data_IF_713448702629
#
_entry.id   IF_713448702629
#
_cell.length_a   1.000
_cell.length_b   1.000
_cell.length_c   1.000
_cell.angle_alpha   90.00
_cell.angle_beta   90.00
_cell.angle_gamma   90.00
#
_symmetry.space_group_name_H-M   'P 1'
#
loop_
_entity.id
_entity.type
_entity.pdbx_description
1 polymer ?
#
# COMPACT_ATOMS: atom_id res chain seq x y z
N UNK A 1 -2.50 62.36 -8.81
CA UNK A 1 -2.03 61.00 -9.37
C UNK A 1 -0.90 60.92 -10.70
N UNK A 2 0.12 61.92 -10.61
CA UNK A 2 1.07 61.96 -12.28
C UNK A 2 2.73 61.92 -11.61
N UNK A 3 3.49 61.27 -10.92
CA UNK A 3 4.59 61.41 -11.16
C UNK A 3 5.43 59.79 -10.82
N UNK A 4 4.99 58.63 -11.63
CA UNK A 4 6.09 57.93 -11.71
C UNK A 4 5.63 56.88 -13.15
N UNK A 5 6.44 56.32 -13.82
CA UNK A 5 7.01 55.63 -14.69
C UNK A 5 6.55 53.96 -14.66
N UNK A 6 5.15 53.60 -14.29
CA UNK A 6 5.42 52.07 -14.71
C UNK A 6 4.20 51.77 -13.87
N UNK A 7 3.62 50.44 -14.04
CA UNK A 7 2.95 49.81 -13.39
C UNK A 7 2.69 49.61 -12.06
N UNK A 8 1.75 50.24 -11.33
CA UNK A 8 1.64 50.17 -9.64
C UNK A 8 0.58 48.29 -9.48
N UNK A 9 0.85 48.29 -8.62
CA UNK A 9 0.29 46.66 -8.03
C UNK A 9 -0.22 46.82 -6.42
N UNK A 10 -0.85 46.25 -5.86
CA UNK A 10 -1.68 46.14 -4.81
C UNK A 10 -1.47 47.20 -3.74
N UNK A 11 -2.15 47.76 -4.44
CA UNK A 11 -2.48 48.76 -3.60
C UNK A 11 -3.56 48.71 -2.51
N UNK A 12 -2.86 49.69 -1.42
CA UNK A 12 -3.43 49.20 0.20
C UNK A 12 -3.60 50.60 0.81
N UNK A 13 -4.89 50.42 1.52
CA UNK A 13 -5.15 52.03 2.38
C UNK A 13 -4.48 51.77 4.06
N UNK A 14 -3.93 53.04 4.31
CA UNK A 14 -3.27 53.02 5.31
C UNK A 14 -4.89 53.34 6.28
N UNK A 15 -4.25 53.39 7.74
CA UNK A 15 -4.85 53.83 9.05
C UNK A 15 -5.43 55.57 8.90
N UNK A 16 -4.13 56.17 8.57
CA UNK A 16 -4.35 57.42 7.86
C UNK A 16 -4.63 58.49 6.94
N UNK A 17 -5.71 57.38 6.05
CA UNK A 17 -5.77 57.54 5.12
C UNK A 17 -4.87 57.58 3.18
N UNK A 18 -3.97 57.26 3.65
CA UNK A 18 -3.10 57.44 3.01
C UNK A 18 -2.97 56.07 1.90
N UNK A 19 -2.58 55.51 0.73
CA UNK A 19 -2.28 54.46 -0.40
C UNK A 19 -1.04 53.88 -0.19
N UNK A 20 -1.09 52.73 0.12
CA UNK A 20 0.58 52.29 0.29
C UNK A 20 0.40 51.46 -1.54
N UNK A 21 1.64 51.42 -2.18
CA UNK A 21 1.44 50.23 -3.23
C UNK A 21 2.57 50.29 -3.75
N UNK A 22 3.06 48.87 -4.59
CA UNK A 22 4.15 48.45 -4.71
C UNK A 22 4.69 49.20 -6.31
N UNK A 23 5.48 49.25 -6.40
CA UNK A 23 6.42 50.01 -8.10
C UNK A 23 7.71 48.91 -8.14
N UNK A 24 7.53 49.18 -9.76
CA UNK A 24 9.08 48.37 -9.96
C UNK A 24 9.93 49.48 -10.86
N UNK A 25 10.82 49.98 -10.20
CA UNK A 25 11.68 51.18 -11.19
C UNK A 25 12.82 50.84 -10.53
N UNK A 26 14.20 51.22 -11.25
CA UNK A 26 15.11 51.30 -10.89
C UNK A 26 15.65 49.47 -11.24
N UNK A 27 15.41 48.77 -11.13
CA UNK A 27 15.56 46.77 -11.49
C UNK A 27 14.89 46.82 -10.09
N UNK A 28 14.50 47.50 -9.33
CA UNK A 28 14.43 46.89 -7.95
C UNK A 28 12.23 46.89 -7.92
N UNK A 29 12.15 46.11 -6.64
CA UNK A 29 10.70 46.12 -6.16
C UNK A 29 10.62 47.62 -5.06
N UNK A 30 9.82 48.94 -4.92
CA UNK A 30 9.54 49.60 -4.27
C UNK A 30 8.35 49.58 -3.44
N UNK A 31 8.05 50.12 -2.02
CA UNK A 31 6.74 50.34 -1.70
C UNK A 31 6.79 51.99 -1.77
N UNK A 32 5.70 52.69 -2.08
CA UNK A 32 5.69 53.70 -2.33
C UNK A 32 4.32 54.09 -1.54
N UNK A 33 4.17 55.35 -1.08
CA UNK A 33 2.75 56.16 -0.34
C UNK A 33 2.50 57.20 -0.88
N UNK A 34 0.67 57.72 -1.36
CA UNK A 34 0.27 58.47 -1.51
C UNK A 34 -0.46 58.95 -0.50
N UNK A 35 -0.58 60.19 -0.21
CA UNK A 35 -1.23 61.07 1.52
C UNK A 35 -2.11 61.68 0.75
N UNK A 36 -2.26 61.80 -0.30
CA UNK A 36 -3.53 63.04 -0.50
C UNK A 36 -4.80 62.66 -1.93
N UNK A 37 -5.16 61.25 -1.74
CA UNK A 37 -5.66 60.86 -2.86
C UNK A 37 -7.03 61.81 -2.86
N UNK A 38 -7.89 62.01 -1.93
CA UNK A 38 -9.18 62.52 -2.13
C UNK A 38 -8.96 64.14 -2.18
N UNK A 39 -7.69 65.15 -2.01
CA UNK A 39 -7.29 66.47 -2.55
C UNK A 39 -7.51 66.65 -3.85
N UNK A 40 -7.27 65.43 -4.64
CA UNK A 40 -7.54 65.53 -6.12
C UNK A 40 -8.29 65.05 -7.27
N UNK A 41 -9.57 64.47 -6.18
CA UNK A 41 -10.83 64.51 -6.74
C UNK A 41 -11.70 66.23 -7.12
N UNK A 42 -11.90 66.25 -8.29
CA UNK A 42 -12.69 67.36 -8.00
C UNK A 42 -14.14 66.76 -7.72
N UNK A 43 -15.00 67.50 -6.99
CA UNK A 43 -16.22 67.08 -6.79
C UNK A 43 -16.98 66.31 -7.73
N UNK A 44 -16.81 64.79 -7.60
CA UNK A 44 -17.88 63.91 -8.62
C UNK A 44 -19.34 64.74 -8.41
N UNK A 45 -19.61 65.03 -9.60
CA UNK A 45 -20.90 65.67 -9.65
C UNK A 45 -22.01 63.78 -9.11
N UNK A 46 -22.39 64.53 -7.77
CA UNK A 46 -23.63 63.23 -7.26
C UNK A 46 -24.82 63.19 -8.35
N UNK A 47 -24.24 62.70 -9.40
CA UNK A 47 -25.51 61.71 -10.26
C UNK A 47 -26.27 60.81 -9.36
N UNK A 48 -27.35 61.28 -8.81
CA UNK A 48 -28.46 60.72 -8.89
C UNK A 48 -28.86 60.40 -9.53
N UNK A 49 -28.81 58.97 -10.28
CA UNK A 49 -29.33 58.29 -11.22
C UNK A 49 -31.03 58.02 -10.19
N UNK A 50 -31.72 58.87 -10.70
CA UNK A 50 -33.27 58.43 -10.50
C UNK A 50 -33.43 57.07 -10.73
N UNK A 51 -33.80 56.35 -9.36
CA UNK A 51 -34.09 54.99 -9.77
C UNK A 51 -35.06 54.74 -11.12
N UNK A 52 -34.64 54.15 -12.39
CA UNK A 52 -35.58 54.18 -12.94
C UNK A 52 -37.05 53.28 -12.51
N UNK A 53 -37.79 53.33 -12.26
CA UNK A 53 -38.96 52.60 -11.68
C UNK A 53 -38.61 51.49 -12.80
N UNK A 54 -38.84 50.26 -11.26
CA UNK A 54 -38.48 48.72 -11.80
C UNK A 54 -39.53 48.41 -12.51
N UNK A 55 -39.40 48.55 -13.57
CA UNK A 55 -40.46 48.35 -15.17
C UNK A 55 -40.05 48.72 -16.92
N UNK A 56 -38.50 48.79 -16.22
CA UNK A 56 -37.98 48.29 -17.62
C UNK A 56 -38.38 46.52 -17.82
N UNK A 57 -38.72 45.97 -18.61
CA UNK A 57 -39.18 44.72 -18.81
C UNK A 57 -37.40 44.11 -19.36
N UNK A 58 -36.96 43.34 -18.42
CA UNK A 58 -35.84 42.74 -17.97
C UNK A 58 -35.63 42.29 -19.81
N UNK A 59 -34.41 42.70 -20.20
CA UNK A 59 -34.29 41.78 -21.12
C UNK A 59 -34.21 40.31 -21.07
N UNK A 60 -35.50 39.38 -21.77
CA UNK A 60 -35.31 38.11 -21.71
C UNK A 60 -34.66 37.78 -22.97
N UNK A 61 -33.60 36.80 -22.72
CA UNK A 61 -33.18 36.37 -24.04
C UNK A 61 -34.20 34.82 -24.20
N UNK A 62 -34.49 34.43 -25.43
CA UNK A 62 -34.73 33.46 -25.86
C UNK A 62 -34.12 32.72 -25.27
N UNK A 63 -34.55 31.67 -24.59
CA UNK A 63 -33.34 30.53 -23.71
C UNK A 63 -33.64 29.86 -25.14
N UNK A 64 -32.15 29.55 -25.69
CA UNK A 64 -32.07 28.49 -26.74
C UNK A 64 -32.66 27.00 -25.81
N UNK A 65 -33.76 26.68 -26.37
CA UNK A 65 -33.80 25.14 -25.81
C UNK A 65 -32.71 23.99 -26.08
N UNK A 66 -31.85 23.74 -25.37
CA UNK A 66 -30.71 22.74 -25.42
C UNK A 66 -31.89 22.02 -25.31
N UNK A 67 -32.41 20.98 -26.65
CA UNK A 67 -32.35 20.00 -26.59
C UNK A 67 -31.13 19.01 -26.69
N UNK A 68 -31.07 18.91 -25.03
CA UNK A 68 -30.06 17.78 -24.52
C UNK A 68 -31.05 16.55 -25.20
N UNK A 69 -30.20 15.78 -26.24
CA UNK A 69 -30.82 14.24 -26.72
C UNK A 69 -29.44 13.49 -25.54
N UNK A 70 -29.99 13.51 -24.07
CA UNK A 70 -29.41 12.33 -23.76
C UNK A 70 -29.58 10.75 -24.15
N UNK A 71 -28.73 11.35 -25.06
CA UNK A 71 -28.56 9.74 -25.97
C UNK A 71 -27.68 8.75 -25.08
N UNK A 72 -28.07 7.60 -23.68
CA UNK A 72 -28.08 7.18 -23.03
C UNK A 72 -27.31 5.75 -24.14
N UNK A 73 -26.21 5.84 -24.64
CA UNK A 73 -25.65 4.81 -25.31
C UNK A 73 -24.92 3.93 -23.80
N UNK A 74 -25.32 2.42 -24.22
CA UNK A 74 -25.21 1.72 -23.12
C UNK A 74 -23.50 1.61 -24.04
N UNK A 75 -22.91 1.02 -22.59
CA UNK A 75 -21.35 0.91 -22.39
C UNK A 75 -20.99 0.26 -22.74
N UNK A 76 -20.13 -0.21 -24.13
CA UNK A 76 -19.54 -1.30 -24.92
C UNK A 76 -18.00 -1.28 -24.08
N UNK A 77 -18.33 -2.52 -23.15
CA UNK A 77 -17.05 -3.20 -23.01
C UNK A 77 -15.77 -3.68 -23.81
N UNK A 78 -14.64 -2.80 -24.05
CA UNK A 78 -13.41 -2.94 -24.90
C UNK A 78 -12.64 -3.40 -23.87
N UNK A 79 -11.94 -4.54 -24.11
CA UNK A 79 -11.10 -4.81 -23.63
C UNK A 79 -9.04 -4.98 -24.04
N UNK A 80 -8.23 -4.35 -23.61
CA UNK A 80 -6.99 -4.08 -23.88
C UNK A 80 -6.03 -4.44 -23.11
N UNK A 81 -4.50 -5.02 -23.38
CA UNK A 81 -3.59 -5.37 -22.38
C UNK A 81 -3.44 -4.48 -21.71
N UNK A 82 -3.31 -4.24 -20.83
CA UNK A 82 -2.85 -3.07 -19.84
C UNK A 82 -1.38 -3.36 -19.22
N UNK A 83 -1.42 -4.45 -18.87
CA UNK A 83 -0.20 -4.83 -17.88
C UNK A 83 0.07 -6.58 -18.46
N UNK A 84 1.42 -6.17 -18.50
CA UNK A 84 1.94 -7.62 -18.40
C UNK A 84 3.70 -8.03 -17.73
N UNK A 85 3.47 -8.73 -17.04
CA UNK A 85 4.73 -8.57 -16.31
C UNK A 85 5.32 -9.81 -15.96
N UNK A 86 6.48 -10.44 -15.49
CA UNK A 86 7.09 -11.34 -14.95
C UNK A 86 7.20 -10.75 -13.52
N UNK A 87 7.50 -12.31 -12.75
CA UNK A 87 7.56 -11.94 -11.54
C UNK A 87 8.05 -13.07 -10.78
N UNK A 88 9.40 -12.74 -9.78
CA UNK A 88 10.04 -13.70 -9.23
C UNK A 88 9.35 -14.04 -7.42
N UNK A 89 8.99 -14.53 -6.94
CA UNK A 89 8.73 -14.33 -5.93
C UNK A 89 9.03 -15.68 -4.85
N UNK A 90 9.65 -15.24 -3.04
CA UNK A 90 10.13 -16.11 -2.50
C UNK A 90 9.62 -16.41 -1.61
N UNK A 91 8.44 -17.31 -1.22
CA UNK A 91 7.34 -17.94 -0.34
C UNK A 91 8.18 -18.82 0.74
N UNK A 92 7.53 -18.75 2.03
CA UNK A 92 8.02 -19.91 2.82
C UNK A 92 7.46 -21.46 2.16
N UNK A 93 6.23 -21.46 1.56
CA UNK A 93 5.77 -22.51 1.40
C UNK A 93 5.67 -23.08 0.40
N UNK A 94 5.67 -21.85 -1.09
CA UNK A 94 5.81 -21.99 -2.41
C UNK A 94 7.28 -22.11 -3.14
N UNK A 95 8.33 -22.03 -1.66
CA UNK A 95 9.69 -21.11 -2.20
C UNK A 95 9.75 -20.20 -3.34
N UNK A 96 11.11 -20.62 -4.26
CA UNK A 96 11.18 -19.29 -4.96
C UNK A 96 10.48 -20.13 -6.52
N UNK A 97 9.32 -19.24 -6.88
CA UNK A 97 8.15 -19.06 -8.11
C UNK A 97 8.38 -18.25 -9.18
N UNK A 98 8.72 -18.52 -10.11
CA UNK A 98 8.72 -17.29 -11.53
C UNK A 98 7.51 -17.75 -12.03
N UNK A 99 6.59 -16.46 -12.93
CA UNK A 99 5.30 -16.51 -13.39
C UNK A 99 5.69 -15.30 -14.55
N UNK A 100 4.30 -14.71 -15.18
CA UNK A 100 4.32 -14.28 -15.83
C UNK A 100 2.16 -13.62 -15.59
N UNK A 101 2.40 -12.46 -15.64
CA UNK A 101 1.15 -11.72 -15.39
C UNK A 101 0.53 -10.72 -16.00
N UNK A 102 -0.46 -11.58 -16.58
CA UNK A 102 -1.18 -10.60 -17.63
C UNK A 102 -2.52 -9.81 -17.28
N UNK A 103 -2.76 -8.58 -17.28
CA UNK A 103 -4.02 -7.66 -16.81
C UNK A 103 -4.81 -7.33 -18.00
N UNK A 104 -6.03 -7.72 -18.40
CA UNK A 104 -6.62 -7.15 -19.56
C UNK A 104 -7.73 -5.89 -18.69
N UNK A 105 -8.01 -4.94 -19.14
CA UNK A 105 -9.05 -4.38 -18.54
C UNK A 105 -10.07 -3.55 -19.43
N UNK A 106 -11.09 -2.87 -19.69
CA UNK A 106 -12.02 -2.17 -19.93
C UNK A 106 -11.30 -0.65 -19.91
N UNK A 107 -12.21 0.19 -21.27
CA UNK A 107 -11.45 1.91 -20.75
C UNK A 107 -11.23 2.62 -19.53
N UNK A 108 -12.05 1.90 -19.08
CA UNK A 108 -12.16 2.92 -17.50
C UNK A 108 -11.95 1.93 -16.72
N UNK A 109 -11.33 0.87 -16.56
CA UNK A 109 -10.24 -0.17 -15.52
C UNK A 109 -11.70 -0.58 -14.67
N UNK A 110 -12.52 -0.76 -15.06
CA UNK A 110 -13.80 -0.97 -14.04
C UNK A 110 -13.82 -2.26 -14.13
N UNK A 111 -13.63 -2.82 -15.09
CA UNK A 111 -14.05 -4.23 -15.60
C UNK A 111 -12.54 -5.04 -16.18
N UNK A 112 -12.08 -6.14 -15.13
CA UNK A 112 -10.38 -6.52 -15.38
C UNK A 112 -10.39 -7.97 -15.12
N UNK A 113 -9.53 -8.39 -16.11
CA UNK A 113 -9.25 -9.70 -16.35
C UNK A 113 -7.86 -10.20 -15.73
N UNK A 114 -7.33 -10.78 -14.96
CA UNK A 114 -6.38 -11.50 -14.08
C UNK A 114 -6.04 -12.85 -14.98
N UNK A 115 -4.77 -13.10 -15.67
CA UNK A 115 -4.47 -14.09 -16.20
C UNK A 115 -2.84 -14.22 -15.66
N UNK A 116 -2.98 -15.60 -14.88
CA UNK A 116 -1.73 -15.83 -14.21
C UNK A 116 -1.44 -17.60 -15.04
N UNK A 117 -0.15 -17.08 -14.97
CA UNK A 117 0.65 -18.47 -15.86
C UNK A 117 2.30 -18.32 -15.06
N UNK A 118 2.34 -19.23 -14.66
CA UNK A 118 4.09 -20.24 -14.33
C UNK A 118 3.65 -21.58 -14.37
N UNK A 119 5.22 -22.04 -14.17
CA UNK A 119 5.98 -23.38 -14.23
C UNK A 119 7.08 -23.70 -13.48
N UNK A 120 6.94 -24.76 -12.13
CA UNK A 120 7.40 -25.21 -11.30
C UNK A 120 8.08 -26.30 -11.26
N UNK A 121 8.53 -26.79 -12.85
CA UNK A 121 8.92 -27.87 -12.98
C UNK A 121 10.28 -27.88 -12.99
N UNK A 122 10.96 -29.00 -12.28
CA UNK A 122 12.58 -29.16 -11.81
C UNK A 122 13.13 -30.27 -13.56
N UNK A 123 12.46 -30.35 -13.89
CA UNK A 123 12.56 -31.84 -14.90
C UNK A 123 11.63 -31.42 -16.19
N UNK A 124 12.34 -31.59 -17.53
CA UNK A 124 11.67 -31.42 -18.75
C UNK A 124 10.53 -32.73 -19.03
N UNK A 125 10.60 -34.02 -18.03
CA UNK A 125 9.31 -34.72 -17.83
C UNK A 125 8.22 -34.18 -16.81
N UNK A 126 8.75 -32.79 -16.19
CA UNK A 126 7.38 -32.63 -15.34
C UNK A 126 6.74 -31.58 -15.47
N UNK A 127 7.16 -30.76 -17.03
CA UNK A 127 6.40 -29.93 -17.47
C UNK A 127 4.89 -29.26 -17.59
N UNK A 128 4.33 -30.54 -18.39
CA UNK A 128 3.16 -30.37 -18.32
C UNK A 128 2.42 -30.76 -16.47
N UNK A 129 2.82 -31.24 -15.39
CA UNK A 129 2.26 -32.01 -15.04
C UNK A 129 2.54 -30.57 -13.52
N UNK A 130 3.51 -29.83 -13.92
CA UNK A 130 3.88 -28.55 -13.29
C UNK A 130 3.23 -27.28 -13.92
N UNK A 131 2.57 -27.69 -14.74
CA UNK A 131 1.89 -25.98 -15.54
C UNK A 131 0.92 -25.53 -14.76
N UNK A 132 0.75 -24.26 -14.40
CA UNK A 132 -0.11 -23.60 -13.20
C UNK A 132 -0.72 -22.48 -14.34
N UNK A 133 -2.23 -22.77 -14.09
CA UNK A 133 -2.97 -20.97 -14.41
C UNK A 133 -4.00 -20.91 -13.53
N UNK A 134 -3.73 -19.36 -13.48
CA UNK A 134 -5.20 -18.85 -12.48
C UNK A 134 -5.73 -17.46 -13.79
N UNK A 135 -7.32 -17.82 -13.63
CA UNK A 135 -7.85 -16.85 -14.52
C UNK A 135 -8.91 -15.59 -13.18
N UNK A 136 -8.79 -14.89 -13.06
CA UNK A 136 -9.41 -13.96 -11.96
C UNK A 136 -10.24 -12.99 -12.96
N UNK A 137 -11.70 -12.77 -12.77
CA UNK A 137 -12.47 -11.51 -13.41
C UNK A 137 -12.93 -10.28 -12.08
N UNK A 138 -12.56 -9.52 -11.91
CA UNK A 138 -12.93 -8.19 -11.25
C UNK A 138 -13.77 -7.44 -11.54
N UNK A 139 -14.39 -6.92 -11.04
CA UNK A 139 -15.37 -5.63 -11.20
C UNK A 139 -15.03 -4.80 -9.79
N UNK A 140 -14.99 -3.59 -10.38
CA UNK A 140 -14.85 -2.18 -9.69
C UNK A 140 -16.05 -1.19 -9.91
N UNK A 141 -17.38 -1.65 -10.96
CA UNK A 141 -18.23 -0.59 -11.69
C UNK A 141 -19.13 0.28 -10.89
N UNK A 142 -18.94 -0.64 -9.65
CA UNK A 142 -19.88 -0.23 -8.90
C UNK A 142 -19.73 -0.07 -7.22
N UNK A 143 -20.11 0.40 -6.36
CA UNK A 143 -19.73 0.34 -4.82
C UNK A 143 -18.94 -0.79 -4.13
N UNK A 144 -20.10 -1.90 -4.61
CA UNK A 144 -20.11 -3.60 -3.90
C UNK A 144 -18.92 -3.96 -5.31
N UNK A 145 -17.64 -4.10 -4.46
CA UNK A 145 -16.65 -4.68 -6.04
C UNK A 145 -17.02 -6.25 -6.00
N UNK A 146 -16.48 -6.71 -6.74
CA UNK A 146 -16.42 -8.40 -6.39
C UNK A 146 -15.46 -8.85 -7.79
N UNK A 147 -15.05 -10.26 -7.41
CA UNK A 147 -14.06 -10.93 -8.07
C UNK A 147 -14.63 -12.07 -7.92
N UNK A 148 -14.08 -12.94 -9.03
CA UNK A 148 -14.29 -14.40 -9.21
C UNK A 148 -13.40 -15.29 -10.29
N UNK A 149 -12.51 -16.58 -9.66
CA UNK A 149 -11.53 -16.82 -10.75
C UNK A 149 -12.14 -18.26 -10.36
N UNK A 150 -10.95 -18.94 -11.48
CA UNK A 150 -10.84 -20.41 -11.53
C UNK A 150 -9.50 -20.50 -11.82
N UNK A 151 -8.46 -21.80 -10.67
CA UNK A 151 -7.31 -21.87 -11.22
C UNK A 151 -7.16 -23.72 -10.91
N UNK A 152 -5.88 -23.99 -11.62
CA UNK A 152 -4.92 -24.81 -11.11
C UNK A 152 -3.39 -24.70 -10.41
N UNK A 153 -3.36 -25.13 -9.80
CA UNK A 153 -1.93 -25.04 -9.13
C UNK A 153 -1.78 -26.08 -8.90
N UNK A 154 -0.38 -26.47 -9.65
CA UNK A 154 0.53 -27.77 -8.90
C UNK A 154 2.12 -27.18 -8.86
N UNK A 155 2.59 -28.53 -7.65
CA UNK A 155 3.91 -28.44 -7.65
C UNK A 155 4.48 -28.78 -6.14
N UNK A 156 5.98 -28.46 -6.10
CA UNK A 156 6.68 -29.87 -5.11
C UNK A 156 6.81 -28.23 -4.14
N UNK A 157 5.90 -28.69 -2.69
CA UNK A 157 6.02 -27.28 -1.51
C UNK A 157 7.46 -27.92 -0.01
N UNK A 158 7.84 -27.50 0.57
CA UNK A 158 8.46 -27.49 1.51
C UNK A 158 7.29 -27.05 2.71
N UNK A 159 7.35 -27.57 3.95
CA UNK A 159 6.87 -26.64 5.34
C UNK A 159 7.42 -27.90 6.12
N UNK A 160 7.91 -27.24 7.70
CA UNK A 160 8.43 -28.26 8.81
C UNK A 160 6.99 -29.05 9.04
N UNK A 161 5.88 -29.01 8.81
CA UNK A 161 5.35 -30.61 9.27
C UNK A 161 5.29 -31.25 8.45
N UNK A 162 5.19 -31.06 7.30
CA UNK A 162 5.31 -32.37 6.33
C UNK A 162 6.38 -32.87 5.51
N UNK A 163 7.67 -32.05 5.80
CA UNK A 163 8.58 -31.52 4.87
C UNK A 163 8.13 -31.60 3.13
N UNK A 164 8.90 -32.25 2.57
CA UNK A 164 8.35 -32.01 1.11
C UNK A 164 7.53 -32.57 0.82
N UNK A 165 6.37 -32.57 -0.41
CA UNK A 165 5.16 -32.75 -0.44
C UNK A 165 4.97 -32.08 -2.03
N UNK A 166 3.94 -33.49 -2.85
CA UNK A 166 3.94 -33.04 -3.97
C UNK A 166 2.07 -32.46 -3.59
N UNK A 167 1.49 -31.17 -4.00
CA UNK A 167 0.45 -31.04 -4.01
C UNK A 167 -0.16 -30.16 -4.92
N UNK A 168 -1.64 -30.75 -5.89
CA UNK A 168 -2.19 -30.56 -6.63
C UNK A 168 -3.73 -29.88 -6.35
N UNK A 169 -3.75 -28.50 -6.84
CA UNK A 169 -5.48 -28.08 -6.12
C UNK A 169 -6.07 -27.36 -7.31
N UNK A 170 -6.87 -27.75 -7.39
CA UNK A 170 -7.96 -27.13 -8.63
C UNK A 170 -8.94 -26.58 -7.88
N UNK A 171 -9.57 -24.85 -8.14
CA UNK A 171 -10.52 -24.76 -7.26
C UNK A 171 -11.18 -23.46 -8.16
N UNK A 172 -12.09 -22.44 -7.22
CA UNK A 172 -12.90 -21.48 -7.33
C UNK A 172 -12.65 -20.72 -6.46
N UNK A 173 -12.38 -19.40 -7.18
CA UNK A 173 -12.19 -18.63 -5.62
C UNK A 173 -13.37 -17.68 -6.13
N UNK A 174 -13.99 -16.69 -5.10
CA UNK A 174 -15.06 -15.63 -4.95
C UNK A 174 -14.41 -14.30 -3.96
N UNK A 175 -14.62 -13.17 -4.43
CA UNK A 175 -14.31 -12.43 -3.12
C UNK A 175 -15.30 -10.59 -3.94
N UNK A 176 -16.03 -10.39 -2.39
CA UNK A 176 -16.51 -9.12 -2.07
C UNK A 176 -15.97 -8.51 -1.70
N UNK A 177 -16.25 -7.14 -1.82
CA UNK A 177 -15.57 -5.84 -1.22
C UNK A 177 -16.26 -5.24 -0.96
N UNK A 178 -16.74 -4.46 -0.07
CA UNK A 178 -18.09 -3.20 0.47
C UNK A 178 -16.61 -2.01 0.72
N UNK A 179 -16.69 -1.10 0.12
CA UNK A 179 -15.90 0.24 0.78
C UNK A 179 -16.87 0.69 1.89
N UNK A 180 -16.62 1.15 3.23
CA UNK A 180 -17.35 1.64 4.08
C UNK A 180 -17.05 3.12 3.57
N UNK A 181 -15.63 3.41 3.60
CA UNK A 181 -15.20 5.08 3.94
C UNK A 181 -13.99 5.11 2.42
N UNK A 182 -13.57 5.97 2.42
CA UNK A 182 -12.37 6.31 1.66
C UNK A 182 -10.96 5.39 2.19
N UNK A 183 -11.58 5.31 3.76
CA UNK A 183 -9.90 4.77 4.34
C UNK A 183 -10.34 2.90 4.85
N UNK A 184 -11.81 2.76 4.68
CA UNK A 184 -12.17 1.30 5.45
C UNK A 184 -13.11 0.38 4.79
N UNK A 185 -12.59 -0.71 4.41
CA UNK A 185 -13.35 -2.03 3.64
C UNK A 185 -13.71 -3.41 4.49
N UNK A 186 -14.87 -3.49 4.69
CA UNK A 186 -15.09 -4.84 4.63
C UNK A 186 -15.00 -5.70 3.42
N UNK A 187 -14.47 -7.11 3.79
CA UNK A 187 -14.10 -8.10 2.28
C UNK A 187 -14.29 -9.71 3.06
N UNK A 188 -15.08 -10.09 2.23
CA UNK A 188 -15.45 -11.88 2.60
C UNK A 188 -14.90 -12.61 0.97
N UNK A 189 -14.18 -13.59 1.39
CA UNK A 189 -13.32 -14.02 0.50
C UNK A 189 -13.99 -16.08 0.52
N UNK A 190 -14.66 -16.52 -0.07
CA UNK A 190 -15.08 -18.09 -0.61
C UNK A 190 -13.95 -18.24 -1.42
N UNK A 191 -12.78 -19.83 -0.92
CA UNK A 191 -12.44 -20.63 -2.32
C UNK A 191 -12.76 -21.69 -1.82
N UNK A 192 -13.10 -22.40 -2.88
CA UNK A 192 -13.95 -23.57 -3.15
C UNK A 192 -12.37 -24.85 -3.73
N UNK A 193 -11.95 -25.83 -3.11
CA UNK A 193 -10.80 -26.32 -4.40
C UNK A 193 -11.24 -28.02 -3.67
N UNK A 194 -10.59 -28.70 -4.82
CA UNK A 194 -9.96 -29.58 -4.94
C UNK A 194 -8.53 -30.09 -4.00
N UNK A 195 -8.18 -30.58 -3.59
CA UNK A 195 -6.48 -30.76 -3.17
C UNK A 195 -6.06 -31.88 -2.88
N UNK A 196 -5.16 -32.87 -3.63
CA UNK A 196 -4.52 -33.91 -3.39
C UNK A 196 -3.21 -33.77 -3.27
N UNK A 197 -2.73 -34.13 -2.38
CA UNK A 197 -1.43 -33.53 -1.53
C UNK A 197 -0.49 -35.06 -1.26
N UNK A 198 0.27 -35.64 -2.19
CA UNK A 198 1.15 -36.56 -1.51
C UNK A 198 2.73 -36.27 -0.92
N UNK A 199 2.89 -36.47 0.43
CA UNK A 199 3.54 -36.43 1.12
C UNK A 199 4.61 -37.73 0.76
N UNK A 200 6.47 -37.26 0.91
CA UNK A 200 7.36 -38.02 0.52
C UNK A 200 7.81 -39.02 1.74
N UNK A 201 6.35 -40.09 1.69
CA UNK A 201 6.45 -41.29 2.76
C UNK A 201 5.49 -41.52 2.19
N UNK A 202 4.81 -41.54 1.34
CA UNK A 202 3.29 -42.87 0.66
C UNK A 202 1.88 -42.42 1.09
N UNK A 203 2.12 -41.45 2.03
CA UNK A 203 0.68 -41.30 2.87
C UNK A 203 0.25 -39.50 1.86
N UNK A 204 -0.94 -40.46 1.33
CA UNK A 204 -1.65 -39.36 0.09
C UNK A 204 -3.10 -38.99 0.78
N UNK A 205 -3.23 -37.40 0.85
CA UNK A 205 -4.23 -37.07 1.38
C UNK A 205 -5.28 -36.29 -0.28
N UNK A 206 -6.22 -36.66 0.18
CA UNK A 206 -7.58 -36.09 -0.70
C UNK A 206 -8.30 -35.21 0.57
N UNK A 207 -8.70 -34.18 -0.42
CA UNK A 207 -9.88 -33.58 0.23
C UNK A 207 -10.28 -31.98 -0.12
N UNK A 208 -11.57 -31.82 -0.47
CA UNK A 208 -12.25 -30.76 -1.00
C UNK A 208 -12.94 -29.71 0.37
N UNK A 209 -11.73 -28.80 0.18
CA UNK A 209 -11.65 -27.69 0.96
C UNK A 209 -12.67 -26.75 0.98
N UNK A 210 -13.55 -26.04 1.67
CA UNK A 210 -14.01 -24.91 1.85
C UNK A 210 -13.29 -24.05 2.71
N UNK A 211 -12.68 -22.78 2.19
CA UNK A 211 -11.75 -21.99 2.82
C UNK A 211 -12.85 -20.43 2.67
N UNK A 212 -13.24 -19.85 4.10
CA UNK A 212 -13.59 -18.82 4.17
C UNK A 212 -13.00 -17.86 5.03
N UNK A 213 -13.22 -15.94 3.98
CA UNK A 213 -12.25 -15.95 5.24
C UNK A 213 -12.89 -14.01 5.54
N UNK A 214 -13.74 -13.47 6.30
CA UNK A 214 -13.87 -11.98 6.64
C UNK A 214 -12.87 -11.26 7.37
N UNK A 215 -12.56 -10.24 6.60
CA UNK A 215 -11.41 -9.27 6.17
C UNK A 215 -12.39 -7.97 6.87
N UNK A 216 -11.66 -6.62 7.67
CA UNK A 216 -11.69 -5.66 7.68
C UNK A 216 -10.61 -5.04 7.60
N UNK A 217 -9.94 -3.84 6.77
CA UNK A 217 -9.19 -2.87 6.46
C UNK A 217 -9.53 -1.91 6.86
N UNK A 218 -8.88 -1.07 7.70
CA UNK A 218 -8.31 0.15 7.81
C UNK A 218 -7.02 1.07 7.34
N UNK A 219 -6.82 2.33 6.59
CA UNK A 219 -6.01 2.84 5.88
C UNK A 219 -5.79 3.94 5.66
N UNK A 220 -5.41 4.57 7.05
CA UNK A 220 -5.50 6.14 6.79
C UNK A 220 -3.78 6.87 6.71
N UNK A 221 -3.14 5.94 6.59
CA UNK A 221 -1.81 6.18 7.15
C UNK A 221 -1.15 7.26 5.64
N UNK A 222 -0.34 8.11 6.17
CA UNK A 222 0.52 9.53 5.54
C UNK A 222 1.84 8.99 5.26
N UNK A 223 2.37 9.07 3.98
CA UNK A 223 3.60 8.39 3.52
C UNK A 223 4.38 9.62 2.87
N UNK A 224 6.08 9.59 3.32
CA UNK A 224 6.76 10.16 2.64
C UNK A 224 7.80 8.97 2.02
N UNK A 225 8.56 9.53 0.76
CA UNK A 225 9.19 8.96 0.06
C UNK A 225 10.09 7.70 0.89
N UNK A 226 10.22 7.44 2.09
CA UNK A 226 10.61 6.41 2.55
C UNK A 226 10.16 5.32 3.59
N UNK A 227 8.50 5.47 3.30
CA UNK A 227 7.40 4.70 4.38
C UNK A 227 6.24 5.75 5.30
N UNK A 228 5.82 5.54 5.61
CA UNK A 228 4.34 6.09 6.31
C UNK A 228 5.44 7.25 7.41
N UNK A 229 4.82 7.92 7.96
CA UNK A 229 5.01 9.12 9.05
C UNK A 229 4.14 9.70 10.04
N UNK A 230 2.97 8.75 9.72
CA UNK A 230 1.39 10.03 10.55
C UNK A 230 0.32 8.63 9.88
N UNK A 231 -0.49 8.70 10.83
CA UNK A 231 -1.90 7.83 10.97
C UNK A 231 -1.66 6.29 11.48
N UNK A 232 -2.59 5.39 10.95
CA UNK A 232 -2.75 3.78 11.35
C UNK A 232 -2.88 2.94 10.37
N UNK A 233 -2.86 2.06 10.46
CA UNK A 233 -3.27 0.43 9.91
C UNK A 233 -3.55 -0.48 10.43
N UNK A 234 -4.90 -1.13 9.86
CA UNK A 234 -5.34 -2.38 10.61
C UNK A 234 -6.28 -2.89 9.47
N UNK A 235 -5.08 -4.56 9.41
CA UNK A 235 -5.33 -5.80 8.64
C UNK A 235 -6.20 -6.55 9.68
N UNK A 236 -7.34 -7.30 9.84
CA UNK A 236 -7.88 -8.34 10.82
C UNK A 236 -8.72 -8.68 9.80
N UNK A 237 -8.30 -10.10 9.65
CA UNK A 237 -8.92 -11.50 9.44
C UNK A 237 -9.12 -12.64 10.19
N UNK A 238 -10.61 -13.02 10.04
CA UNK A 238 -11.14 -13.95 10.85
C UNK A 238 -11.35 -15.07 9.64
N UNK A 239 -10.92 -16.96 9.27
CA UNK A 239 -11.59 -17.76 8.43
C UNK A 239 -11.38 -18.87 8.73
N UNK A 240 -12.02 -19.78 8.33
CA UNK A 240 -12.44 -21.03 8.55
C UNK A 240 -11.80 -22.00 7.08
N UNK A 241 -11.31 -23.15 7.29
CA UNK A 241 -10.90 -23.90 6.39
C UNK A 241 -11.26 -25.22 7.22
N UNK A 242 -12.52 -25.93 6.42
CA UNK A 242 -13.04 -27.39 6.38
C UNK A 242 -12.73 -28.22 5.48
N UNK A 243 -12.85 -29.43 4.98
CA UNK A 243 -12.98 -30.30 4.21
C UNK A 243 -14.29 -30.78 4.29
N UNK A 244 -14.97 -30.66 3.46
CA UNK A 244 -16.70 -31.12 3.08
C UNK A 244 -16.88 -32.64 3.46
N UNK A 245 -15.56 -33.03 2.58
CA UNK A 245 -15.23 -34.17 2.83
C UNK A 245 -14.40 -35.18 2.96
N UNK A 246 -14.08 -36.21 3.52
CA UNK A 246 -13.00 -37.05 4.19
C UNK A 246 -12.60 -36.36 5.31
N UNK A 247 -13.15 -35.76 5.68
CA UNK A 247 -13.49 -34.75 7.13
C UNK A 247 -11.82 -34.83 7.82
N UNK A 248 -10.73 -34.88 7.20
CA UNK A 248 -8.92 -34.54 7.22
C UNK A 248 -8.89 -33.49 8.05
N UNK A 249 -9.48 -32.09 7.09
CA UNK A 249 -8.89 -30.27 7.15
C UNK A 249 -9.99 -29.88 7.98
N UNK A 250 -9.95 -29.39 8.95
CA UNK A 250 -10.49 -28.30 9.85
C UNK A 250 -9.67 -27.59 10.77
N UNK A 251 -9.89 -26.25 10.60
CA UNK A 251 -8.93 -25.49 11.24
C UNK A 251 -9.73 -23.79 11.02
N UNK A 252 -9.58 -23.08 12.43
CA UNK A 252 -9.71 -21.50 12.64
C UNK A 252 -8.28 -20.89 12.09
N UNK A 253 -8.77 -19.78 11.50
CA UNK A 253 -7.71 -18.95 11.32
C UNK A 253 -7.78 -17.27 11.06
N UNK A 254 -6.82 -16.75 12.49
CA UNK A 254 -7.24 -15.46 12.57
C UNK A 254 -5.69 -14.52 12.45
N UNK A 255 -5.55 -13.44 12.05
CA UNK A 255 -4.95 -12.99 11.69
C UNK A 255 -5.03 -11.30 12.09
N UNK A 256 -3.90 -10.58 12.55
CA UNK A 256 -4.11 -8.89 12.97
C UNK A 256 -2.36 -8.04 12.88
N UNK A 257 -2.88 -7.61 11.74
CA UNK A 257 -1.49 -5.99 11.92
C UNK A 257 -2.35 -5.14 11.97
N UNK A 258 -1.76 -4.81 13.14
CA UNK A 258 -1.89 -2.90 13.54
C UNK A 258 -0.53 -1.98 13.70
N UNK A 259 -0.90 -1.41 12.89
CA UNK A 259 0.48 -0.07 12.99
C UNK A 259 0.10 1.01 13.14
N UNK A 260 0.66 1.80 14.08
CA UNK A 260 0.44 2.97 14.19
C UNK A 260 1.75 4.17 13.96
N UNK A 261 1.57 5.14 13.85
CA UNK A 261 2.94 6.29 13.31
C UNK A 261 2.53 7.11 13.93
N UNK A 262 3.58 7.88 15.15
CA UNK A 262 3.31 8.85 15.59
C UNK A 262 3.79 9.99 14.95
N UNK A 263 3.66 11.01 14.27
CA UNK A 263 4.49 11.96 13.68
C UNK A 263 5.20 12.87 14.57
N UNK A 264 6.28 12.97 14.54
CA UNK A 264 7.65 13.87 15.84
C UNK A 264 7.56 14.80 15.13
N UNK A 265 7.96 14.87 13.71
CA UNK A 265 8.25 16.31 13.02
C UNK A 265 8.13 16.21 11.80
N UNK A 266 8.04 17.49 10.84
CA UNK A 266 7.91 17.36 9.64
C UNK A 266 8.40 15.79 8.48
N UNK A 267 9.62 15.48 8.88
CA UNK A 267 10.65 14.09 8.79
C UNK A 267 10.76 13.15 9.43
N UNK A 268 10.51 12.95 11.08
CA UNK A 268 10.19 12.33 12.07
C UNK A 268 9.33 11.51 12.51
N UNK A 269 8.94 10.33 12.61
CA UNK A 269 7.94 9.40 13.65
C UNK A 269 8.75 8.46 14.13
N UNK A 270 7.72 7.97 15.38
CA UNK A 270 8.18 6.65 16.05
C UNK A 270 6.62 5.77 15.27
N UNK A 271 7.02 4.97 15.02
CA UNK A 271 6.40 3.81 14.47
C UNK A 271 5.83 3.19 15.33
N UNK A 272 5.09 1.98 15.57
CA UNK A 272 4.67 0.42 16.45
C UNK A 272 4.01 0.33 15.59
N UNK A 273 4.52 -1.53 15.73
CA UNK A 273 3.46 -2.39 14.78
C UNK A 273 3.35 -3.66 15.75
N UNK A 274 2.14 -4.21 15.71
CA UNK A 274 1.31 -5.20 16.37
C UNK A 274 1.26 -6.14 15.34
N UNK A 275 1.49 -7.01 15.70
CA UNK A 275 1.44 -8.42 14.62
C UNK A 275 1.11 -9.66 15.10
N UNK A 276 -0.14 -10.16 14.86
CA UNK A 276 -0.29 -11.51 15.00
C UNK A 276 -0.88 -12.56 14.43
N UNK A 277 -0.96 -14.12 14.23
CA UNK A 277 -1.41 -14.74 13.42
C UNK A 277 -1.58 -16.10 14.37
N UNK A 278 -2.61 -16.55 13.94
CA UNK A 278 -2.86 -18.25 14.81
C UNK A 278 -3.91 -18.95 13.95
N UNK A 279 -3.15 -20.37 13.63
CA UNK A 279 -4.22 -21.33 12.98
C UNK A 279 -4.38 -22.42 14.52
N UNK A 280 -5.74 -22.61 14.32
CA UNK A 280 -6.11 -23.76 15.41
C UNK A 280 -6.77 -24.87 14.59
N UNK A 281 -6.87 -25.85 14.96
CA UNK A 281 -7.36 -27.34 14.51
C UNK A 281 -6.27 -28.16 13.62
N UNK A 282 -7.54 -29.43 12.87
CA UNK A 282 -6.47 -29.95 12.20
C UNK A 282 -6.16 -29.86 10.83
N UNK A 283 -5.09 -30.11 10.78
CA UNK A 283 -4.60 -29.98 8.99
C UNK A 283 -3.81 -28.29 9.23
N UNK A 284 -3.52 -27.53 10.18
CA UNK A 284 -3.71 -26.29 10.46
C UNK A 284 -1.79 -25.91 10.17
N UNK A 285 -1.75 -25.16 9.25
CA UNK A 285 -0.42 -24.62 8.82
C UNK A 285 0.30 -23.75 9.57
N UNK A 286 1.46 -23.78 9.53
CA UNK A 286 2.82 -22.84 10.07
C UNK A 286 2.64 -21.38 9.31
N UNK A 287 2.42 -20.49 10.37
CA UNK A 287 3.06 -19.11 10.09
C UNK A 287 4.39 -19.26 10.06
N UNK A 288 5.59 -18.61 9.22
CA UNK A 288 6.59 -18.61 9.51
C UNK A 288 6.78 -16.72 9.95
N UNK A 289 8.08 -16.60 10.44
CA UNK A 289 8.52 -15.23 11.35
C UNK A 289 9.94 -15.07 11.46
N UNK A 290 10.67 -14.09 10.64
CA UNK A 290 11.67 -13.56 10.28
C UNK A 290 12.44 -13.02 9.62
N UNK A 291 12.95 -12.12 9.03
CA UNK A 291 13.61 -11.29 8.02
C UNK A 291 13.30 -10.07 8.25
N UNK A 292 13.48 -9.08 7.15
CA UNK A 292 13.34 -7.87 7.11
C UNK A 292 12.24 -7.13 7.49
N UNK A 293 10.96 -8.27 7.34
CA UNK A 293 9.40 -7.58 7.30
C UNK A 293 9.04 -7.77 8.58
N UNK A 294 9.39 -8.45 9.34
CA UNK A 294 8.45 -8.79 10.51
C UNK A 294 9.84 -8.82 11.78
N UNK A 295 10.63 -9.94 12.13
CA UNK A 295 11.54 -9.85 13.16
C UNK A 295 13.21 -9.96 12.48
N UNK A 296 13.40 -8.78 12.58
CA UNK A 296 14.40 -7.76 12.41
C UNK A 296 15.53 -9.08 12.97
N UNK A 297 16.97 -9.36 11.88
CA UNK A 297 18.18 -10.04 12.76
C UNK A 297 17.51 -11.17 12.81
N UNK A 298 16.93 -11.97 12.77
CA UNK A 298 16.48 -12.90 12.53
C UNK A 298 16.42 -13.35 11.52
N UNK A 299 17.36 -14.79 10.79
CA UNK A 299 17.28 -15.43 9.59
C UNK A 299 15.83 -15.61 8.73
N UNK A 300 15.36 -14.93 7.55
CA UNK A 300 14.35 -14.76 6.74
C UNK A 300 13.90 -16.27 7.61
N UNK A 301 12.24 -16.66 7.83
CA UNK A 301 11.65 -17.81 8.28
C UNK A 301 12.49 -18.59 8.52
N UNK A 302 12.91 -18.11 9.57
CA UNK A 302 13.43 -19.08 10.70
C UNK A 302 12.72 -19.76 11.62
N UNK A 303 11.73 -18.99 12.26
CA UNK A 303 10.50 -19.36 13.73
C UNK A 303 9.32 -19.62 12.93
N UNK A 304 8.71 -20.56 13.30
CA UNK A 304 7.67 -20.87 12.38
C UNK A 304 6.62 -21.59 13.25
N UNK A 305 5.29 -21.58 13.47
CA UNK A 305 4.36 -22.07 14.00
C UNK A 305 3.01 -22.22 13.89
N UNK A 306 1.87 -22.53 14.34
CA UNK A 306 0.37 -22.62 14.23
C UNK A 306 0.09 -21.08 14.95
N UNK A 307 0.75 -20.45 16.00
CA UNK A 307 0.51 -19.13 16.55
C UNK A 307 2.00 -18.29 16.04
N UNK A 308 1.84 -17.14 16.16
CA UNK A 308 3.03 -15.92 16.20
C UNK A 308 2.62 -14.93 16.88
N UNK A 309 3.49 -14.17 17.16
CA UNK A 309 3.10 -12.49 17.80
C UNK A 309 4.56 -11.53 17.52
N UNK A 310 4.39 -10.71 17.27
CA UNK A 310 4.79 -9.74 16.94
C UNK A 310 5.15 -8.03 17.56
N UNK A 311 5.79 -7.55 18.30
CA UNK A 311 5.92 -5.99 18.51
C UNK A 311 6.75 -5.64 17.91
N UNK A 312 7.09 -4.32 17.44
CA UNK A 312 8.10 -4.02 16.67
C UNK A 312 8.11 -1.96 17.16
N UNK A 313 9.08 -1.41 17.92
CA UNK A 313 9.15 -0.19 17.81
C UNK A 313 10.04 0.22 16.96
N UNK A 314 9.95 1.21 16.45
CA UNK A 314 11.00 2.07 15.70
C UNK A 314 10.93 3.73 15.55
N UNK A 315 11.93 3.85 15.61
CA UNK A 315 12.31 5.79 15.60
C UNK A 315 12.87 5.63 14.00
N UNK A 316 12.27 6.92 13.52
CA UNK A 316 12.32 6.96 12.29
C UNK A 316 13.22 9.02 12.38
N UNK A 317 14.31 9.08 11.72
CA UNK A 317 14.48 10.70 11.29
C UNK A 317 15.35 10.69 10.52
N UNK A 318 15.41 11.92 9.48
CA UNK A 318 16.52 12.48 8.92
C UNK A 318 17.79 12.13 9.20
N UNK A 319 18.44 11.88 8.13
CA UNK A 319 20.00 11.12 8.28
C UNK A 319 20.82 12.25 7.43
N UNK A 320 20.58 12.08 6.34
CA UNK A 320 21.16 12.71 4.93
C UNK A 320 20.41 12.99 4.31
N UNK A 321 20.16 14.26 3.46
CA UNK A 321 19.19 14.88 2.74
C UNK A 321 19.84 14.60 1.46
N UNK A 322 20.90 15.17 1.17
CA UNK A 322 21.47 14.96 -0.28
C UNK A 322 23.12 14.51 0.21
N UNK A 323 23.63 13.06 -0.74
CA UNK A 323 24.91 12.78 -1.08
C UNK A 323 25.17 12.89 -2.48
N UNK A 324 26.02 13.80 -3.11
CA UNK A 324 26.57 13.68 -4.22
C UNK A 324 27.88 13.38 -4.30
N UNK A 325 27.87 11.98 -5.54
CA UNK A 325 29.17 11.58 -6.18
C UNK A 325 29.63 12.01 -6.67
N UNK A 326 31.02 12.54 -7.19
CA UNK A 326 31.39 12.87 -8.23
C UNK A 326 32.32 12.03 -9.03
N UNK A 327 32.08 11.45 -10.09
CA UNK A 327 32.47 10.16 -10.57
C UNK A 327 32.93 10.71 -12.42
N UNK A 328 34.44 10.46 -12.44
CA UNK A 328 35.09 10.93 -14.01
C UNK A 328 34.08 11.15 -14.99
N UNK A 329 32.79 10.27 -15.39
CA UNK A 329 32.25 9.96 -15.62
C UNK A 329 30.23 10.51 -15.94
N UNK A 330 30.56 11.40 -14.54
CA UNK A 330 29.33 11.57 -14.34
C UNK A 330 29.08 12.24 -12.78
N UNK A 331 27.89 12.59 -12.53
CA UNK A 331 27.40 13.10 -10.44
C UNK A 331 26.66 12.00 -10.26
N UNK A 332 26.57 11.34 -9.04
CA UNK A 332 25.52 10.25 -8.81
C UNK A 332 24.92 10.86 -7.54
N UNK A 333 24.39 11.39 -7.04
CA UNK A 333 23.02 12.26 -6.20
C UNK A 333 22.21 10.67 -5.52
N UNK A 334 22.23 11.08 -4.14
CA UNK A 334 21.14 10.22 -3.17
C UNK A 334 21.06 11.13 -2.56
N UNK A 335 19.33 11.09 -2.18
CA UNK A 335 18.44 11.73 -2.14
C UNK A 335 17.60 11.07 -0.80
N UNK A 336 17.71 12.13 0.85
CA UNK A 336 16.59 11.53 1.64
C UNK A 336 16.73 10.51 2.43
N UNK A 337 18.00 10.59 2.35
CA UNK A 337 18.58 9.28 3.08
C UNK A 337 17.37 9.20 4.82
N UNK A 338 17.33 8.30 5.75
CA UNK A 338 16.49 8.22 6.46
C UNK A 338 17.48 7.57 7.65
N UNK A 339 17.60 7.70 8.52
CA UNK A 339 18.07 6.49 10.40
C UNK A 339 16.86 6.24 10.50
N UNK A 340 17.02 4.99 11.06
CA UNK A 340 16.27 4.29 11.85
C UNK A 340 16.43 3.66 12.99
N UNK A 341 16.29 3.86 14.63
CA UNK A 341 16.55 2.89 15.50
C UNK A 341 15.28 1.94 16.03
N UNK A 342 15.28 0.74 16.34
CA UNK A 342 14.30 -0.35 16.29
C UNK A 342 14.60 -1.19 17.75
N UNK A 343 13.09 -1.94 17.86
CA UNK A 343 13.54 -2.97 18.88
C UNK A 343 11.89 -3.61 18.68
N UNK A 344 12.57 -4.84 18.36
CA UNK A 344 11.83 -6.04 18.02
C UNK A 344 11.47 -7.10 19.25
N UNK A 345 10.34 -7.30 18.92
CA UNK A 345 9.67 -8.43 20.10
C UNK A 345 9.01 -9.39 19.70
N UNK A 346 9.42 -10.83 19.59
CA UNK A 346 8.25 -11.41 18.86
C UNK A 346 8.48 -13.46 18.93
N UNK A 347 7.80 -13.75 18.58
CA UNK A 347 8.38 -15.51 18.52
C UNK A 347 7.04 -16.31 17.63
N UNK A 348 7.35 -17.60 17.39
CA UNK A 348 6.32 -18.31 16.67
C UNK A 348 6.27 -19.51 17.89
N UNK A 349 5.08 -20.55 17.90
CA UNK A 349 5.26 -21.14 18.50
C UNK A 349 3.51 -22.42 17.94
N UNK A 350 3.62 -23.43 18.55
CA UNK A 350 2.50 -24.14 18.17
C UNK A 350 1.72 -24.85 19.56
N UNK A 351 2.68 -25.32 20.16
CA UNK A 351 2.55 -26.07 21.38
C UNK A 351 2.23 -24.92 23.17
N UNK A 352 3.23 -24.96 23.45
CA UNK A 352 3.29 -23.84 24.72
C UNK A 352 3.69 -22.16 24.13
N UNK A 353 3.98 -20.95 24.97
CA UNK A 353 5.14 -20.01 24.13
C UNK A 353 6.39 -20.27 25.16
N UNK A 354 7.09 -20.23 24.03
CA UNK A 354 8.55 -20.48 24.26
C UNK A 354 9.41 -19.50 25.25
N UNK A 355 8.92 -18.24 25.05
CA UNK A 355 9.38 -17.01 25.57
C UNK A 355 9.36 -16.09 24.80
N UNK A 356 9.85 -14.94 25.19
CA UNK A 356 10.15 -13.89 23.79
C UNK A 356 11.44 -13.83 23.40
N UNK A 357 11.66 -13.65 21.87
CA UNK A 357 13.04 -13.14 21.27
C UNK A 357 12.57 -11.83 21.17
N UNK A 358 14.28 -11.49 21.03
CA UNK A 358 13.93 -9.96 20.75
C UNK A 358 15.39 -9.73 19.86
N UNK A 359 15.23 -8.25 18.97
CA UNK A 359 16.35 -7.95 18.34
C UNK A 359 16.27 -5.87 18.89
N UNK A 360 17.31 -5.63 18.72
CA UNK A 360 17.77 -4.33 18.46
C UNK A 360 18.64 -3.74 17.12
N UNK A 361 18.89 -2.33 16.66
CA UNK A 361 19.94 -1.77 16.19
C UNK A 361 19.47 -1.02 16.14
N UNK A 362 20.20 -0.17 14.77
CA UNK A 362 20.14 0.83 13.97
C UNK A 362 19.48 0.66 12.01
N UNK A 363 19.50 1.38 11.64
CA UNK A 363 18.78 1.06 10.59
C UNK A 363 18.96 2.23 9.20
N UNK A 364 19.59 1.85 7.80
CA UNK A 364 19.76 3.11 7.00
C UNK A 364 18.61 3.22 5.79
N UNK A 365 17.76 4.02 5.39
CA UNK A 365 16.32 3.70 4.10
C UNK A 365 16.97 4.72 3.61
N UNK A 366 17.16 4.90 2.25
CA UNK A 366 17.34 5.34 0.86
C UNK A 366 16.22 4.73 0.17
N UNK A 367 15.40 5.89 -0.54
CA UNK A 367 14.59 5.65 -1.34
C UNK A 367 15.02 5.63 -2.95
N UNK A 368 15.36 4.48 -3.74
CA UNK A 368 15.77 4.32 -4.91
C UNK A 368 14.49 3.96 -6.23
N UNK A 369 14.70 5.01 -7.54
CA UNK A 369 13.88 4.79 -7.99
C UNK A 369 12.21 4.76 -7.89
N UNK A 370 11.99 6.22 -7.88
CA UNK A 370 10.52 6.46 -7.19
C UNK A 370 9.93 5.82 -6.06
N UNK A 371 9.69 4.53 -5.96
CA UNK A 371 9.22 3.90 -4.55
C UNK A 371 9.62 2.44 -3.46
N UNK A 372 10.56 2.20 -4.76
CA UNK A 372 12.08 1.38 -3.95
C UNK A 372 12.63 1.55 -2.88
N UNK A 373 12.42 1.05 -1.41
CA UNK A 373 13.55 1.25 -0.79
C UNK A 373 14.36 0.56 -0.75
N UNK A 374 15.98 0.97 -0.58
CA UNK A 374 17.35 0.01 -0.25
C UNK A 374 16.92 0.27 1.74
N UNK A 375 16.95 -0.83 2.61
CA UNK A 375 17.65 -0.74 3.78
C UNK A 375 18.20 -1.36 4.49
N UNK A 376 19.45 -1.09 4.73
CA UNK A 376 20.37 -1.68 5.79
C UNK A 376 20.04 -1.74 7.37
N UNK A 377 19.85 -2.80 7.95
CA UNK A 377 19.41 -2.71 9.07
C UNK A 377 20.38 -3.74 9.81
N UNK A 378 21.30 -2.73 10.71
CA UNK A 378 22.37 -3.61 12.11
C UNK A 378 21.95 -3.86 12.89
N UNK A 379 21.96 -4.95 13.81
CA UNK A 379 21.51 -5.11 15.00
C UNK A 379 21.95 -6.38 15.36
N UNK A 380 21.51 -6.68 16.93
CA UNK A 380 21.85 -7.85 17.86
C UNK A 380 20.53 -8.57 17.85
N UNK A 381 20.50 -9.54 18.82
CA UNK A 381 19.79 -10.35 18.79
C UNK A 381 19.76 -10.31 20.77
N UNK A 382 18.35 -10.36 20.85
CA UNK A 382 18.48 -10.21 23.07
C UNK A 382 17.11 -11.34 22.79
N UNK A 383 17.39 -12.14 24.39
CA UNK A 383 16.10 -12.41 25.28
C UNK A 383 15.73 -11.85 26.40
N UNK A 384 15.76 -10.70 26.01
CA UNK A 384 15.28 -9.73 27.14
C UNK A 384 16.06 -9.93 28.98
N UNK A 385 16.46 -10.67 28.84
CA UNK A 385 17.78 -11.30 30.11
C UNK A 385 19.38 -10.87 30.02
N UNK A 386 19.43 -11.05 28.38
CA UNK A 386 21.02 -11.07 27.80
C UNK A 386 20.98 -10.33 26.80
N UNK A 387 22.31 -9.65 26.52
CA UNK A 387 22.05 -9.28 25.34
C UNK A 387 23.48 -9.98 24.11
N UNK A 388 22.86 -10.50 23.07
CA UNK A 388 23.92 -11.15 21.75
C UNK A 388 25.07 -10.44 21.76
N UNK A 389 26.15 -11.03 21.72
CA UNK A 389 27.91 -10.32 21.18
C UNK A 389 28.32 -10.05 20.12
N UNK A 390 27.16 -11.10 19.31
CA UNK A 390 27.35 -10.53 17.65
C UNK A 390 26.52 -9.88 16.91
N UNK A 391 27.28 -8.96 16.07
CA UNK A 391 26.27 -8.03 15.28
C UNK A 391 26.60 -8.35 13.98
N UNK A 392 24.88 -8.65 13.31
CA UNK A 392 24.06 -8.98 12.43
C UNK A 392 24.08 -7.96 11.50
N UNK A 393 23.82 -7.70 10.11
CA UNK A 393 23.40 -6.84 9.17
C UNK A 393 22.81 -7.56 8.16
N UNK A 394 21.26 -6.95 7.74
CA UNK A 394 20.36 -7.39 7.18
C UNK A 394 20.06 -6.64 5.94
N UNK A 395 20.18 -6.94 4.43
CA UNK A 395 19.75 -6.15 3.56
C UNK A 395 18.41 -6.11 2.94
N UNK A 396 17.83 -5.28 2.71
CA UNK A 396 16.51 -5.56 1.67
C UNK A 396 16.05 -4.25 0.80
N UNK A 397 15.62 -4.99 -0.09
CA UNK A 397 15.32 -4.03 -1.30
C UNK A 397 13.70 -4.26 -1.97
N UNK A 398 12.88 -3.04 -2.27
CA UNK A 398 11.52 -3.61 -2.41
C UNK A 398 10.92 -2.47 -1.72
N UNK A 399 9.84 -3.02 -1.61
CA UNK A 399 8.32 -2.10 -1.45
C UNK A 399 8.66 -1.65 0.15
N UNK A 400 8.53 -0.23 0.65
CA UNK A 400 8.48 -0.27 2.20
C UNK A 400 7.04 -0.37 2.45
N UNK A 401 7.26 -0.78 3.75
CA UNK A 401 5.87 -1.28 4.88
C UNK A 401 5.26 -0.75 5.75
#
# INVERSE_FOLDING_TARGET
MTNYIGTTFDPEWGADGSIYFGTFENGAFQIKREKDITGSFPESPLYTNDILPISAKRWTYENIEKTFIKKHAPYSRKYQLDFASSQVSQDPVFGTTGGAQFVFTDILGNDQYYLLVYNNARTASEFWKSFNLGITKVNLGKRFNYAYGLYRFAGYYYNPQDAYYYEERVGASFTVSYPLSQFSRISFSQNLSYSDKEIFADEQRMAYLNTSYLTYIHDNALWLGTGPIDGHRLNLTLGNTYAFAFSNVNYLTGMIDYRKYFRLSLRSAYAVRLFSMFNEGKEARYFYLGGSWDLRIYRRFSLYGQRLFLVSQELRFPLIDMLGLRLPFGTIGFYGIRGAVFVDAGNAWTHSFPGWLGSYGVGIRMRLAGYLVLRLDMGRKTDFKSFGGSTITHFFFGWDF
#
